data_IF_921901006352
#
_entry.id   IF_921901006352
#
_cell.length_a   1.000
_cell.length_b   1.000
_cell.length_c   1.000
_cell.angle_alpha   90.00
_cell.angle_beta   90.00
_cell.angle_gamma   90.00
#
_symmetry.space_group_name_H-M   'P 1'
#
loop_
_entity.id
_entity.type
_entity.pdbx_description
1 polymer ?
#
# COMPACT_ATOMS: atom_id res chain seq x y z
N UNK A 1 12.55 8.41 10.75
CA UNK A 1 11.24 7.64 11.04
C UNK A 1 11.80 6.00 10.76
N UNK A 2 11.79 5.12 11.62
CA UNK A 2 12.39 4.14 11.72
C UNK A 2 11.22 2.94 11.29
N UNK A 3 11.30 1.86 10.61
CA UNK A 3 10.25 0.54 10.47
C UNK A 3 9.47 0.02 11.98
N UNK A 4 10.16 0.73 13.25
CA UNK A 4 9.21 0.27 14.18
C UNK A 4 8.07 1.61 14.44
N UNK A 5 8.79 3.20 13.71
CA UNK A 5 8.22 3.99 14.04
C UNK A 5 6.23 3.91 13.23
N UNK A 6 6.83 3.71 12.37
CA UNK A 6 6.02 3.60 11.06
C UNK A 6 4.82 2.68 11.11
N UNK A 7 5.45 1.43 11.86
CA UNK A 7 4.13 0.51 12.95
C UNK A 7 3.41 1.56 13.71
N UNK A 8 4.22 1.69 14.43
CA UNK A 8 3.22 2.39 16.03
C UNK A 8 2.52 3.43 15.23
N UNK A 9 2.62 4.11 14.09
CA UNK A 9 2.38 4.97 13.85
C UNK A 9 0.90 4.61 13.03
N UNK A 10 0.84 3.79 12.03
CA UNK A 10 -0.20 3.00 11.29
C UNK A 10 -1.10 2.27 12.60
N UNK A 11 -0.44 1.50 13.38
CA UNK A 11 -1.29 0.82 14.39
C UNK A 11 -2.38 2.22 15.07
N UNK A 12 -2.26 3.24 15.71
CA UNK A 12 -2.74 4.44 15.83
C UNK A 12 -3.96 4.99 14.97
N UNK A 13 -3.88 4.82 13.88
CA UNK A 13 -5.09 5.06 12.57
C UNK A 13 -5.20 3.57 11.74
N UNK A 14 -5.99 2.75 12.99
CA UNK A 14 -6.55 1.14 11.79
C UNK A 14 -7.26 2.05 10.72
N UNK A 15 -8.10 2.98 10.78
CA UNK A 15 -9.02 3.59 9.85
C UNK A 15 -8.04 4.30 8.78
N UNK A 16 -6.82 3.94 8.58
CA UNK A 16 -5.93 4.51 7.50
C UNK A 16 -5.90 3.22 6.53
N UNK A 17 -6.09 1.98 6.89
CA UNK A 17 -6.24 0.78 6.39
C UNK A 17 -7.68 0.29 6.11
N UNK A 18 -8.18 0.05 5.00
CA UNK A 18 -9.20 -0.35 4.38
C UNK A 18 -9.87 -1.89 5.66
N UNK A 19 -11.16 -1.50 5.90
CA UNK A 19 -11.92 -2.40 6.72
C UNK A 19 -11.66 -3.82 6.27
N UNK A 20 -11.21 -4.86 6.96
CA UNK A 20 -11.18 -6.23 6.99
C UNK A 20 -9.94 -6.28 6.04
N UNK A 21 -9.20 -5.49 5.54
CA UNK A 21 -7.71 -5.51 4.52
C UNK A 21 -6.93 -6.77 5.32
N UNK A 22 -6.19 -6.83 6.82
CA UNK A 22 -5.88 -7.79 7.22
C UNK A 22 -6.41 -9.01 7.22
N UNK A 23 -7.63 -9.10 7.40
CA UNK A 23 -8.21 -10.52 7.12
C UNK A 23 -7.96 -10.73 5.89
N UNK A 24 -8.53 -10.30 5.02
CA UNK A 24 -7.93 -10.86 3.74
C UNK A 24 -6.52 -10.58 3.40
N UNK A 25 -5.67 -10.16 3.65
CA UNK A 25 -4.20 -10.64 3.67
C UNK A 25 -4.00 -11.66 4.16
N UNK A 26 -4.51 -12.07 5.58
CA UNK A 26 -4.03 -13.23 5.67
C UNK A 26 -4.91 -14.45 5.51
N UNK A 27 -5.91 -14.58 4.99
CA UNK A 27 -6.76 -15.45 4.18
C UNK A 27 -5.64 -16.19 2.82
N UNK A 28 -5.18 -14.58 2.10
CA UNK A 28 -4.35 -15.11 0.54
C UNK A 28 -2.91 -15.40 1.79
N UNK A 29 -2.29 -15.67 2.45
CA UNK A 29 -1.55 -16.13 2.97
C UNK A 29 -1.85 -17.36 3.48
N UNK A 30 -2.32 -17.49 4.18
CA UNK A 30 -2.88 -19.11 4.27
C UNK A 30 -3.41 -20.23 2.74
N UNK A 31 -3.53 -19.22 1.70
CA UNK A 31 -3.82 -19.97 0.42
C UNK A 31 -2.00 -20.17 0.04
N UNK A 32 -1.57 -18.88 0.26
CA UNK A 32 -0.09 -19.35 -0.19
C UNK A 32 0.91 -20.73 0.45
N UNK A 33 0.79 -20.42 2.10
CA UNK A 33 1.02 -21.54 2.41
C UNK A 33 0.65 -22.56 1.96
N UNK A 34 -0.68 -22.97 1.88
CA UNK A 34 -0.93 -24.43 1.39
C UNK A 34 -0.50 -24.78 -0.53
N UNK A 35 -0.04 -23.66 -0.91
CA UNK A 35 0.54 -23.79 -2.32
C UNK A 35 -0.46 -23.67 -3.74
N UNK A 36 -1.80 -22.67 -3.15
CA UNK A 36 -3.10 -22.76 -3.72
C UNK A 36 -2.35 -21.41 -5.03
N UNK A 37 -1.93 -20.26 -4.24
CA UNK A 37 -1.74 -19.20 -4.85
C UNK A 37 0.13 -19.07 -4.89
N UNK A 38 0.56 -18.73 -5.53
CA UNK A 38 2.81 -18.94 -5.72
C UNK A 38 3.16 -18.15 -5.70
N UNK A 39 2.56 -16.82 -6.39
CA UNK A 39 3.13 -15.57 -5.87
C UNK A 39 1.91 -14.36 -6.11
N UNK A 40 2.42 -13.04 -4.98
CA UNK A 40 1.58 -11.98 -4.69
C UNK A 40 2.44 -10.67 -5.12
N UNK A 41 1.73 -10.23 -5.82
CA UNK A 41 2.37 -8.90 -6.56
C UNK A 41 1.71 -7.26 -6.16
N UNK A 42 2.34 -6.43 -5.43
CA UNK A 42 1.64 -5.39 -5.30
C UNK A 42 2.15 -4.43 -6.68
N UNK A 43 0.79 -4.19 -7.34
CA UNK A 43 0.46 -3.27 -8.02
C UNK A 43 0.94 -2.27 -8.00
N UNK A 44 1.09 -0.46 -7.67
CA UNK A 44 0.67 0.85 -7.23
C UNK A 44 0.66 1.68 -8.81
N UNK A 45 0.06 2.72 -9.26
CA UNK A 45 0.17 4.02 -9.96
C UNK A 45 1.04 4.57 -9.36
N UNK A 46 1.31 4.66 -8.17
CA UNK A 46 2.15 5.46 -7.61
C UNK A 46 3.82 5.78 -8.13
N UNK A 47 4.29 6.54 -8.25
CA UNK A 47 5.36 7.16 -9.02
C UNK A 47 6.63 6.57 -8.06
N UNK A 48 6.65 5.70 -6.75
CA UNK A 48 8.26 5.20 -6.43
C UNK A 48 9.36 6.40 -6.62
N UNK A 49 8.89 7.92 -6.31
CA UNK A 49 10.04 8.21 -6.44
C UNK A 49 10.18 8.14 -4.87
N UNK A 50 9.70 7.85 -4.39
CA UNK A 50 10.66 7.56 -2.73
C UNK A 50 9.69 6.17 -2.42
N UNK A 51 10.64 5.20 -2.90
CA UNK A 51 10.39 3.98 -2.03
C UNK A 51 10.02 3.46 -0.89
N UNK A 52 10.72 4.40 0.25
CA UNK A 52 10.85 3.78 1.27
C UNK A 52 9.08 3.77 2.35
N UNK A 53 8.12 5.00 1.60
CA UNK A 53 6.67 4.91 2.42
C UNK A 53 6.48 3.27 1.59
N UNK A 54 6.56 3.09 0.74
CA UNK A 54 6.01 1.00 0.16
C UNK A 54 6.57 0.34 0.79
N UNK A 55 8.15 0.26 0.99
CA UNK A 55 8.68 -0.84 1.89
C UNK A 55 8.10 -0.85 3.32
N UNK A 56 7.94 0.22 3.92
CA UNK A 56 7.39 0.19 5.17
C UNK A 56 6.23 0.18 5.04
N UNK A 57 4.93 0.32 4.52
CA UNK A 57 3.83 -0.51 4.11
C UNK A 57 3.67 -2.08 3.80
N UNK A 58 4.63 -2.64 3.04
CA UNK A 58 4.27 -3.89 2.62
C UNK A 58 5.20 -4.39 4.10
N UNK A 59 6.62 -4.09 4.79
CA UNK A 59 6.70 -4.29 5.94
C UNK A 59 6.26 -4.37 7.23
N UNK A 60 5.38 -3.38 6.86
CA UNK A 60 3.95 -3.30 7.95
C UNK A 60 2.79 -4.60 8.04
N UNK A 61 2.53 -4.75 6.99
CA UNK A 61 2.16 -6.28 6.79
C UNK A 61 2.92 -7.09 6.76
N UNK A 62 4.13 -7.41 6.19
CA UNK A 62 4.82 -8.86 6.87
C UNK A 62 4.91 -8.76 8.37
N UNK A 63 4.89 -7.68 9.10
CA UNK A 63 4.87 -7.93 10.55
C UNK A 63 3.50 -7.92 11.64
N UNK A 64 2.58 -7.50 10.79
CA UNK A 64 1.04 -8.04 10.89
C UNK A 64 1.05 -9.52 10.61
N UNK A 65 1.11 -10.01 9.43
CA UNK A 65 1.14 -11.48 9.37
C UNK A 65 1.25 -12.67 9.56
N UNK A 66 2.79 -12.00 10.74
CA UNK A 66 4.11 -12.82 10.84
C UNK A 66 4.52 -13.88 9.47
N UNK A 67 4.74 -12.95 8.51
CA UNK A 67 5.22 -13.35 7.35
C UNK A 67 6.22 -12.56 6.61
N UNK A 68 7.11 -13.23 6.59
CA UNK A 68 8.42 -12.55 5.70
C UNK A 68 8.69 -12.37 4.10
N UNK A 69 8.23 -11.18 3.68
CA UNK A 69 8.27 -11.07 2.44
C UNK A 69 7.01 -11.71 1.23
N UNK A 70 5.83 -10.67 2.06
CA UNK A 70 4.58 -11.38 1.58
C UNK A 70 4.08 -11.39 0.27
N UNK A 71 4.70 -10.20 0.24
CA UNK A 71 4.89 -9.64 -1.47
C UNK A 71 6.05 -10.05 -2.62
N UNK A 72 6.11 -11.05 -3.14
CA UNK A 72 6.82 -10.96 -4.19
C UNK A 72 7.60 -10.71 -5.04
N UNK A 73 7.07 -9.43 -5.63
CA UNK A 73 7.15 -8.32 -5.99
C UNK A 73 6.48 -6.72 -6.13
N UNK A 74 7.16 -5.76 -5.79
CA UNK A 74 6.46 -4.12 -5.97
C UNK A 74 6.62 -4.01 -7.26
N UNK A 75 5.53 -3.65 -7.94
CA UNK A 75 5.75 -2.70 -9.29
C UNK A 75 4.75 -1.72 -9.23
N UNK A 76 5.94 -0.45 -9.45
CA UNK A 76 5.53 0.96 -9.52
C UNK A 76 5.04 0.88 -11.01
N UNK A 77 3.84 2.34 -11.19
CA UNK A 77 3.32 2.11 -12.34
C UNK A 77 4.63 2.73 -13.65
N UNK A 78 5.56 3.40 -13.44
CA UNK A 78 5.97 4.11 -14.42
C UNK A 78 7.66 4.33 -14.56
N UNK A 79 8.13 2.60 -14.17
CA UNK A 79 9.57 2.71 -13.80
C UNK A 79 10.16 1.20 -13.66
N UNK A 80 10.48 0.82 -14.72
CA UNK A 80 11.57 -0.62 -14.73
C UNK A 80 13.12 -0.23 -14.95
N UNK A 81 14.24 -0.21 -14.10
CA UNK A 81 15.70 -0.31 -13.99
C UNK A 81 15.43 1.26 -14.43
N UNK A 82 15.04 2.54 -14.12
CA UNK A 82 15.53 4.12 -13.87
C UNK A 82 14.75 4.26 -15.40
N UNK A 83 14.48 3.60 -16.45
CA UNK A 83 13.47 4.13 -17.83
C UNK A 83 12.27 3.67 -17.00
N UNK A 84 11.75 4.87 -17.57
CA UNK A 84 9.94 5.41 -17.87
C UNK A 84 9.60 4.75 -18.56
N UNK A 85 8.63 3.35 -18.38
CA UNK A 85 8.18 2.31 -19.48
C UNK A 85 6.79 2.82 -20.01
N UNK A 86 6.08 3.78 -19.89
CA UNK A 86 4.69 4.08 -19.97
C UNK A 86 4.38 5.59 -19.54
N UNK A 87 4.11 6.22 -21.11
CA UNK A 87 3.39 7.36 -20.79
C UNK A 87 2.74 7.73 -21.03
N UNK A 88 1.54 6.11 -21.07
CA UNK A 88 0.04 6.18 -21.22
C UNK A 88 0.13 5.98 -20.08
N UNK A 89 -0.08 7.24 -18.81
CA UNK A 89 -1.60 7.65 -17.93
C UNK A 89 -1.95 6.48 -17.23
N UNK A 90 -1.77 6.09 -16.01
CA UNK A 90 -2.62 5.28 -15.15
C UNK A 90 -3.58 4.31 -15.34
N UNK A 91 -3.15 3.68 -16.37
CA UNK A 91 -3.79 2.53 -16.53
C UNK A 91 -2.42 1.47 -16.00
N UNK A 92 -3.29 0.49 -15.89
CA UNK A 92 -2.40 -0.88 -15.30
C UNK A 92 -3.04 -1.81 -16.51
N UNK A 93 -2.07 -2.45 -17.35
CA UNK A 93 -2.14 -3.29 -17.87
C UNK A 93 -1.54 -4.61 -17.80
N UNK A 94 -2.35 -5.73 -18.14
CA UNK A 94 -1.78 -7.14 -18.32
C UNK A 94 -0.11 -7.54 -18.88
N UNK A 95 0.40 -6.42 -19.95
CA UNK A 95 1.16 -7.09 -20.39
C UNK A 95 2.71 -6.32 -19.94
N UNK A 96 2.51 -5.05 -19.33
CA UNK A 96 3.63 -4.38 -18.45
C UNK A 96 3.46 -5.33 -17.44
N UNK A 97 2.29 -6.00 -16.47
CA UNK A 97 2.37 -6.89 -15.50
C UNK A 97 3.51 -7.82 -15.70
N UNK A 98 2.74 -8.96 -17.04
CA UNK A 98 4.04 -9.92 -17.27
C UNK A 98 5.47 -9.55 -17.59
N UNK A 99 5.95 -8.47 -18.51
CA UNK A 99 6.67 -8.43 -18.68
C UNK A 99 7.85 -7.89 -17.12
N UNK A 100 6.73 -7.04 -15.68
CA UNK A 100 7.62 -6.97 -14.60
C UNK A 100 8.20 -8.00 -14.29
N UNK A 101 7.25 -9.22 -13.98
CA UNK A 101 6.90 -10.16 -13.18
C UNK A 101 7.93 -11.61 -13.43
N UNK A 102 7.30 -11.20 -14.85
CA UNK A 102 8.52 -12.58 -15.46
C UNK A 102 7.16 -14.33 -15.44
N UNK A 103 6.14 -13.72 -15.31
CA UNK A 103 5.30 -14.84 -14.81
C UNK A 103 4.82 -15.83 -16.71
N UNK A 104 4.49 -16.69 -16.56
CA UNK A 104 4.06 -17.14 -17.75
C UNK A 104 3.00 -16.77 -18.33
N UNK A 105 2.69 -16.45 -19.64
CA UNK A 105 1.68 -15.35 -20.44
C UNK A 105 0.01 -16.46 -19.85
N UNK A 106 0.42 -17.14 -19.45
CA UNK A 106 -0.86 -18.45 -19.67
C UNK A 106 -1.30 -18.19 -17.60
N UNK A 107 -0.18 -17.76 -17.56
CA UNK A 107 -0.85 -17.57 -15.58
C UNK A 107 -2.28 -16.82 -14.96
N UNK A 108 -3.38 -17.96 -14.79
CA UNK A 108 -4.54 -17.51 -14.34
C UNK A 108 -3.95 -15.98 -13.17
N UNK A 109 -5.23 -14.92 -12.91
CA UNK A 109 -4.56 -14.02 -12.34
C UNK A 109 -5.98 -13.63 -11.49
N UNK A 110 -5.69 -13.81 -10.15
CA UNK A 110 -6.76 -12.39 -9.45
C UNK A 110 -6.15 -10.90 -9.59
N UNK A 111 -6.99 -10.25 -9.95
CA UNK A 111 -6.49 -8.62 -9.67
C UNK A 111 -7.70 -7.75 -9.12
N UNK A 112 -7.22 -7.45 -7.81
CA UNK A 112 -8.11 -6.49 -6.94
C UNK A 112 -7.50 -5.07 -7.15
N UNK A 113 -8.46 -4.27 -7.96
CA UNK A 113 -8.37 -2.71 -8.07
C UNK A 113 -9.73 -2.20 -7.60
N UNK A 114 -9.97 -1.00 -7.26
CA UNK A 114 -11.04 -0.53 -7.19
C UNK A 114 -11.25 0.43 -8.03
N UNK A 115 -9.95 0.69 -9.24
CA UNK A 115 -10.08 1.38 -10.59
C UNK A 115 -10.51 0.68 -11.69
N UNK A 116 -11.54 0.94 -12.26
CA UNK A 116 -11.37 0.01 -13.43
C UNK A 116 -10.23 -0.21 -14.73
N UNK A 117 -9.66 -0.99 -14.84
CA UNK A 117 -8.43 -1.21 -15.92
C UNK A 117 -9.07 -1.85 -16.93
N UNK A 118 -9.28 -1.13 -18.17
CA UNK A 118 -9.76 -2.30 -19.23
C UNK A 118 -8.79 -3.49 -19.55
N UNK A 119 -7.60 -2.86 -19.65
CA UNK A 119 -6.22 -3.35 -20.40
C UNK A 119 -6.02 -5.06 -19.44
N UNK A 120 -6.65 -4.80 -18.31
CA UNK A 120 -6.55 -5.90 -16.50
C UNK A 120 -7.73 -7.05 -17.58
N UNK A 121 -8.86 -6.25 -18.09
CA UNK A 121 -10.47 -7.84 -18.09
C UNK A 121 -9.99 -8.68 -19.05
N UNK A 122 -9.14 -9.64 -18.90
CA UNK A 122 -9.13 -10.48 -19.90
C UNK A 122 -9.44 -12.04 -19.11
N UNK A 123 -9.77 -12.75 -20.30
CA UNK A 123 -10.65 -14.36 -19.83
C UNK A 123 -9.63 -14.78 -18.32
N UNK A 124 -8.31 -14.49 -18.38
CA UNK A 124 -7.78 -15.60 -17.64
C UNK A 124 -7.38 -14.41 -16.48
N UNK A 125 -8.24 -13.51 -16.11
CA UNK A 125 -8.37 -12.63 -14.83
C UNK A 125 -9.41 -12.30 -14.14
N UNK A 126 -9.44 -13.19 -13.20
CA UNK A 126 -10.34 -12.93 -12.10
C UNK A 126 -10.73 -11.11 -11.80
N UNK A 127 -11.22 -10.44 -11.96
CA UNK A 127 -10.82 -8.86 -11.77
C UNK A 127 -11.68 -8.80 -10.21
N UNK A 128 -11.72 -8.46 -9.47
CA UNK A 128 -11.98 -8.05 -8.66
C UNK A 128 -12.12 -6.37 -7.99
N UNK A 129 -13.25 -6.18 -8.06
CA UNK A 129 -13.59 -4.20 -8.02
C UNK A 129 -13.96 -3.70 -7.17
N UNK A 130 -13.55 -3.54 -5.83
CA UNK A 130 -14.05 -3.20 -4.60
C UNK A 130 -14.57 -1.68 -4.41
N UNK A 131 -15.41 -0.69 -4.00
CA UNK A 131 -15.46 0.01 -3.86
C UNK A 131 -14.81 1.07 -3.65
N UNK A 132 -14.26 2.34 -3.72
CA UNK A 132 -13.19 3.62 -3.28
C UNK A 132 -13.52 3.23 -1.57
N UNK A 133 -12.26 3.91 -1.14
CA UNK A 133 -11.62 3.76 0.21
C UNK A 133 -11.40 5.04 0.53
N UNK A 134 -11.91 5.83 1.37
CA UNK A 134 -11.30 7.32 2.45
C UNK A 134 -12.01 6.93 3.65
N UNK A 135 -10.81 6.80 4.70
CA UNK A 135 -10.46 7.04 5.84
C UNK A 135 -11.73 8.67 6.29
N UNK A 136 -12.34 8.35 7.65
CA UNK A 136 -13.41 9.38 7.79
C UNK A 136 -12.90 10.07 8.93
N UNK A 137 -11.63 9.77 9.37
CA UNK A 137 -10.71 11.17 10.45
C UNK A 137 -10.72 11.91 9.78
N UNK A 138 -11.16 13.11 11.02
CA UNK A 138 -10.97 14.31 10.55
C UNK A 138 -9.42 14.64 10.96
N UNK A 139 -8.54 15.86 10.03
CA UNK A 139 -7.33 16.50 10.54
C UNK A 139 -6.94 16.45 12.12
N UNK A 140 -8.09 17.28 13.39
CA UNK A 140 -8.22 17.51 14.44
C UNK A 140 -8.06 16.27 15.09
N UNK A 141 -8.47 14.89 14.41
CA UNK A 141 -8.47 13.93 15.04
C UNK A 141 -7.38 13.06 15.17
N UNK A 142 -6.95 12.93 13.86
CA UNK A 142 -5.29 12.32 13.82
C UNK A 142 -4.32 13.26 14.25
N UNK A 143 -4.55 14.84 14.56
CA UNK A 143 -3.11 15.79 15.00
C UNK A 143 -3.49 15.26 16.51
N UNK A 144 -4.82 14.96 16.73
CA UNK A 144 -4.96 15.26 18.73
C UNK A 144 -4.76 13.81 19.31
N UNK A 145 -4.47 12.47 18.04
CA UNK A 145 -4.54 10.82 18.29
C UNK A 145 -2.83 11.20 18.57
N UNK A 146 -2.33 11.74 17.92
CA UNK A 146 -0.98 11.87 17.56
C UNK A 146 -0.08 12.49 18.74
N UNK A 147 -0.71 13.75 18.92
CA UNK A 147 0.50 14.22 19.88
C UNK A 147 -0.01 13.79 21.46
N UNK A 148 -1.13 13.00 21.73
CA UNK A 148 -1.29 12.13 23.04
C UNK A 148 -0.41 10.95 22.74
N UNK A 149 -0.01 10.15 21.67
CA UNK A 149 0.47 8.85 22.04
C UNK A 149 1.69 8.88 22.71
N UNK A 150 2.22 7.86 23.11
CA UNK A 150 3.31 7.55 23.33
C UNK A 150 4.57 7.99 22.38
N UNK A 151 3.97 6.91 20.97
CA UNK A 151 5.46 7.52 19.98
C UNK A 151 5.86 8.92 19.70
N UNK A 152 4.57 9.64 19.80
CA UNK A 152 5.43 11.27 20.02
C UNK A 152 5.62 11.58 21.18
N UNK A 153 5.14 11.39 22.23
CA UNK A 153 6.51 11.77 23.69
C UNK A 153 7.95 10.61 23.18
N UNK A 154 8.36 10.04 22.46
CA UNK A 154 9.52 9.55 22.47
C UNK A 154 10.47 10.20 21.30
N UNK A 155 9.29 10.74 19.82
CA UNK A 155 9.77 11.37 18.80
C UNK A 155 10.04 12.97 18.71
N UNK A 156 9.09 13.77 19.74
CA UNK A 156 8.43 15.04 19.23
C UNK A 156 9.21 15.78 20.67
N UNK A 157 10.18 16.26 20.48
CA UNK A 157 10.78 16.82 22.04
C UNK A 157 9.70 18.83 22.16
N UNK A 158 9.55 18.95 21.25
CA UNK A 158 8.81 20.18 21.05
C UNK A 158 6.99 19.97 21.01
N UNK A 159 6.28 19.48 21.44
CA UNK A 159 4.97 19.01 21.01
C UNK A 159 3.80 20.50 20.24
N UNK A 160 3.92 21.62 21.27
CA UNK A 160 3.54 22.91 20.59
C UNK A 160 4.13 23.51 19.27
N UNK A 161 5.41 23.45 18.72
CA UNK A 161 5.71 23.73 17.87
C UNK A 161 5.33 22.88 16.92
N UNK A 162 5.87 21.36 16.74
CA UNK A 162 4.75 19.92 16.40
C UNK A 162 3.41 20.48 15.77
N UNK A 163 2.51 20.90 16.89
CA UNK A 163 1.40 21.18 16.40
C UNK A 163 0.91 22.03 15.21
N UNK A 164 1.60 23.55 15.75
CA UNK A 164 1.38 24.45 14.84
C UNK A 164 1.93 24.12 13.11
N UNK A 165 3.43 23.25 13.16
CA UNK A 165 3.57 22.90 11.62
C UNK A 165 2.65 21.66 11.09
N UNK A 166 2.33 20.84 11.52
CA UNK A 166 0.66 20.22 11.52
C UNK A 166 0.06 20.63 10.88
N UNK A 167 -1.18 21.82 11.57
CA UNK A 167 -1.97 22.73 11.03
C UNK A 167 -1.42 23.55 10.13
N UNK A 168 -0.56 23.74 9.69
CA UNK A 168 -0.01 24.97 8.27
C UNK A 168 0.26 23.40 7.78
N UNK A 169 0.84 22.85 7.75
CA UNK A 169 0.97 21.90 6.55
C UNK A 169 -0.51 20.99 5.93
N UNK A 170 -1.55 20.60 6.68
CA UNK A 170 -2.36 20.30 6.55
C UNK A 170 -3.70 21.24 6.11
N UNK A 171 -3.19 22.92 5.91
CA UNK A 171 -3.94 24.00 5.17
C UNK A 171 -3.24 24.16 4.02
N UNK A 172 -2.11 24.52 3.77
CA UNK A 172 -1.33 24.39 2.66
C UNK A 172 -1.14 23.20 1.69
N UNK A 173 -1.35 21.80 2.02
CA UNK A 173 -1.75 20.50 1.26
C UNK A 173 -3.71 20.19 1.07
N UNK A 174 -4.56 21.16 0.74
CA UNK A 174 -5.81 21.49 0.40
C UNK A 174 -5.97 20.70 -0.38
#
# INVERSE_FOLDING_TARGET
ITQKHFNEILDLYPEFLRCGILNILEFIKNKKERKKINKIFLYTNNRCSDKRWLENLTNYFDYKLEYNNFFDKIICAFKMNNKILNVNKHEKNLKFLINCTMIPKNTELCFIDNTYHKEMVKERIYYIQPYDYNHNLSKTIIINTFLRSYICNRIIENKNSFKKFLLEWFNLNK
#
